data_IF_528443574965
#
_entry.id   IF_528443574965
#
_cell.length_a   1.000
_cell.length_b   1.000
_cell.length_c   1.000
_cell.angle_alpha   90.00
_cell.angle_beta   90.00
_cell.angle_gamma   90.00
#
_symmetry.space_group_name_H-M   'P 1'
#
loop_
_entity.id
_entity.type
_entity.pdbx_description
1 polymer ?
#
# COMPACT_ATOMS: atom_id res chain seq x y z
N UNK A 1 -2.26 -11.87 12.79
CA UNK A 1 -3.61 -12.12 12.67
C UNK A 1 -4.31 -11.17 12.14
N UNK A 2 -4.15 -9.93 12.14
CA UNK A 2 -5.37 -9.00 11.07
C UNK A 2 -5.88 -9.54 9.53
N UNK A 3 -5.01 -9.57 9.04
CA UNK A 3 -5.33 -10.14 7.76
C UNK A 3 -6.26 -11.28 7.64
N UNK A 4 -5.86 -12.73 8.38
CA UNK A 4 -7.04 -13.94 8.63
C UNK A 4 -8.53 -13.69 9.28
N UNK A 5 -7.79 -12.23 10.52
CA UNK A 5 -9.45 -12.12 11.09
C UNK A 5 -10.74 -11.45 9.66
N UNK A 6 -10.13 -10.99 8.42
CA UNK A 6 -10.95 -10.12 7.78
C UNK A 6 -10.91 -10.47 6.61
N UNK A 7 -9.86 -11.95 6.02
CA UNK A 7 -10.17 -13.00 4.77
C UNK A 7 -11.76 -14.06 5.56
N UNK A 8 -11.75 -14.25 7.27
CA UNK A 8 -12.63 -14.38 7.34
C UNK A 8 -13.94 -13.79 7.35
N UNK A 9 -14.42 -12.78 7.34
CA UNK A 9 -14.89 -12.01 7.48
C UNK A 9 -15.71 -11.26 6.51
N UNK A 10 -15.04 -11.44 4.97
CA UNK A 10 -15.44 -11.41 3.61
C UNK A 10 -16.02 -12.86 3.26
N UNK A 11 -15.45 -14.01 3.38
CA UNK A 11 -16.12 -15.74 3.07
C UNK A 11 -17.62 -15.56 4.15
N UNK A 12 -17.75 -14.64 5.28
CA UNK A 12 -19.09 -14.70 6.05
C UNK A 12 -19.73 -13.99 5.62
N UNK A 13 -19.23 -12.63 5.11
CA UNK A 13 -20.15 -11.83 4.01
C UNK A 13 -20.52 -12.71 2.73
N UNK A 14 -19.78 -13.19 2.16
CA UNK A 14 -20.41 -13.82 0.81
C UNK A 14 -21.21 -14.88 1.38
N UNK A 15 -20.75 -15.88 2.10
CA UNK A 15 -21.77 -16.82 2.63
C UNK A 15 -23.28 -16.31 2.90
N UNK A 16 -23.14 -15.43 4.24
CA UNK A 16 -24.50 -14.92 4.19
C UNK A 16 -25.49 -13.96 3.18
N UNK A 17 -24.62 -13.37 2.44
CA UNK A 17 -25.03 -13.15 1.00
C UNK A 17 -25.83 -14.27 0.01
N UNK A 18 -24.92 -15.74 0.23
CA UNK A 18 -25.87 -16.49 -0.45
C UNK A 18 -26.80 -17.47 0.07
N UNK A 19 -27.07 -17.25 1.46
CA UNK A 19 -27.72 -18.32 2.13
C UNK A 19 -26.81 -19.42 2.94
N UNK A 20 -25.30 -19.23 3.01
CA UNK A 20 -24.59 -20.84 2.94
C UNK A 20 -23.92 -20.38 4.69
N UNK A 21 -24.03 -21.22 5.05
CA UNK A 21 -23.05 -21.36 6.39
C UNK A 21 -21.21 -21.69 6.18
N UNK A 22 -20.41 -21.07 6.25
CA UNK A 22 -19.17 -20.96 5.78
C UNK A 22 -18.69 -22.24 6.84
N UNK A 23 -18.10 -22.98 6.74
CA UNK A 23 -17.13 -24.22 7.09
C UNK A 23 -16.26 -23.89 6.78
N UNK A 24 -15.34 -23.14 7.78
CA UNK A 24 -13.96 -23.18 8.40
C UNK A 24 -13.68 -24.76 8.34
N UNK A 25 -12.72 -25.13 7.29
CA UNK A 25 -11.65 -26.42 7.74
C UNK A 25 -10.75 -25.71 8.57
N UNK A 26 -10.98 -26.25 10.15
CA UNK A 26 -10.06 -26.14 10.94
C UNK A 26 -9.04 -27.61 10.49
N UNK A 27 -8.07 -26.91 10.41
CA UNK A 27 -6.61 -27.46 10.42
C UNK A 27 -6.51 -28.28 11.79
N UNK A 28 -6.55 -29.27 11.39
CA UNK A 28 -6.62 -30.33 12.97
C UNK A 28 -4.73 -30.37 13.18
N UNK A 29 -4.05 -30.39 12.24
CA UNK A 29 -2.46 -30.57 11.94
C UNK A 29 -1.73 -29.11 12.68
N UNK A 30 -0.70 -28.92 13.85
CA UNK A 30 -0.24 -28.11 14.19
C UNK A 30 0.97 -28.12 13.25
N UNK A 31 1.31 -26.67 12.56
CA UNK A 31 2.32 -26.41 11.78
C UNK A 31 3.46 -26.66 12.48
N UNK A 32 4.43 -27.45 10.91
CA UNK A 32 5.68 -27.41 11.75
C UNK A 32 6.66 -26.25 12.05
N UNK A 33 6.40 -24.76 11.64
CA UNK A 33 6.56 -23.47 11.87
C UNK A 33 5.47 -22.53 11.32
N UNK A 34 6.00 -22.06 12.97
CA UNK A 34 4.67 -21.05 13.12
C UNK A 34 5.27 -19.54 13.20
N UNK A 35 5.07 -18.56 12.19
CA UNK A 35 5.77 -17.17 12.15
C UNK A 35 4.68 -16.52 12.74
N UNK A 36 4.89 -15.75 13.38
CA UNK A 36 4.37 -14.72 14.38
C UNK A 36 5.36 -13.10 13.76
N UNK A 37 4.32 -12.27 14.08
CA UNK A 37 4.44 -10.56 13.79
C UNK A 37 5.43 -10.46 15.00
N UNK A 38 6.47 -9.97 15.34
CA UNK A 38 7.14 -9.49 16.24
C UNK A 38 7.21 -8.28 16.79
N UNK A 39 5.91 -7.30 15.95
CA UNK A 39 5.63 -6.15 16.30
C UNK A 39 4.22 -6.02 15.79
N UNK A 40 3.45 -5.07 16.72
CA UNK A 40 2.58 -4.75 15.94
C UNK A 40 1.88 -3.68 15.06
N UNK A 41 0.90 -4.06 14.34
CA UNK A 41 0.41 -3.10 13.09
C UNK A 41 0.19 -1.92 13.49
N UNK A 42 -0.35 -2.07 14.51
CA UNK A 42 -1.21 -0.62 15.02
C UNK A 42 -1.21 -0.37 16.44
N UNK A 43 -0.75 1.11 16.55
CA UNK A 43 -0.53 1.32 18.29
C UNK A 43 -1.95 1.53 18.78
N UNK A 44 -1.83 1.43 19.83
CA UNK A 44 -2.82 1.17 21.25
C UNK A 44 -3.89 2.45 20.63
N UNK A 45 -3.55 3.57 20.33
CA UNK A 45 -4.18 4.68 20.40
C UNK A 45 -4.97 4.39 19.25
N UNK A 46 -4.43 4.28 18.00
CA UNK A 46 -5.05 3.68 16.49
C UNK A 46 -6.07 2.76 17.05
N UNK A 47 -6.00 1.77 17.61
CA UNK A 47 -7.09 0.52 17.76
C UNK A 47 -8.44 1.37 18.47
N UNK A 48 -8.03 1.97 19.52
CA UNK A 48 -8.82 2.66 20.57
C UNK A 48 -9.83 3.55 20.02
N UNK A 49 -9.33 4.39 18.27
CA UNK A 49 -9.94 5.15 18.34
C UNK A 49 -10.45 4.32 16.74
N UNK A 50 -10.98 3.08 16.91
CA UNK A 50 -11.71 2.19 16.21
C UNK A 50 -11.19 1.88 14.95
N UNK A 51 -9.53 2.40 14.67
CA UNK A 51 -8.92 2.38 12.94
C UNK A 51 -8.21 0.86 13.11
N UNK A 52 -9.32 -0.14 12.51
CA UNK A 52 -9.61 -1.78 11.92
C UNK A 52 -8.95 -1.91 10.97
N UNK A 53 -9.58 -0.54 9.87
CA UNK A 53 -9.42 -0.76 8.49
C UNK A 53 -8.25 0.16 7.92
N UNK A 54 -7.33 -0.18 6.93
CA UNK A 54 -6.38 0.68 6.74
C UNK A 54 -6.10 1.88 6.15
N UNK A 55 -7.48 2.56 5.67
CA UNK A 55 -7.70 3.20 4.63
C UNK A 55 -7.67 4.95 5.54
N UNK A 56 -7.58 4.67 6.38
CA UNK A 56 -7.99 5.86 7.17
C UNK A 56 -6.33 6.61 7.55
N UNK A 57 -5.24 6.08 8.13
CA UNK A 57 -4.09 5.81 8.01
C UNK A 57 -3.23 6.49 7.05
N UNK A 58 -4.08 5.88 5.68
CA UNK A 58 -3.25 5.95 4.10
C UNK A 58 -3.71 7.31 4.13
N UNK A 59 -4.42 7.46 4.32
CA UNK A 59 -5.19 9.39 3.76
C UNK A 59 -4.44 9.93 4.36
N UNK A 60 -4.16 9.78 5.74
CA UNK A 60 -3.25 10.87 6.56
C UNK A 60 -2.46 11.10 6.04
N UNK A 61 -1.20 9.65 5.78
CA UNK A 61 0.15 9.86 4.63
C UNK A 61 -0.19 10.78 4.16
N UNK A 62 -1.18 10.42 2.94
CA UNK A 62 -1.49 10.88 1.44
C UNK A 62 -1.41 12.77 2.02
N UNK A 63 -2.52 13.04 2.97
CA UNK A 63 -2.26 14.27 3.37
C UNK A 63 -1.35 15.32 3.65
N UNK A 64 -0.50 14.20 4.40
CA UNK A 64 1.24 14.84 4.61
C UNK A 64 1.85 14.70 3.62
N UNK A 65 1.96 14.46 2.47
CA UNK A 65 2.60 13.81 1.55
C UNK A 65 2.43 14.68 0.45
N UNK A 66 0.95 15.48 0.30
CA UNK A 66 0.64 16.30 -0.22
C UNK A 66 1.25 17.78 -0.20
N UNK A 67 0.87 17.94 1.36
CA UNK A 67 1.63 19.34 2.33
C UNK A 67 2.74 19.02 2.16
N UNK A 68 4.22 17.93 1.91
CA UNK A 68 4.98 18.26 1.90
C UNK A 68 5.52 18.52 0.40
N UNK A 69 5.03 18.16 -0.34
CA UNK A 69 4.92 18.80 -1.77
C UNK A 69 4.60 20.13 -2.27
N UNK A 70 3.72 20.55 -1.80
CA UNK A 70 3.22 22.19 -1.57
C UNK A 70 2.50 22.37 -2.52
N UNK A 71 1.29 21.07 -3.01
CA UNK A 71 0.34 20.92 -3.74
C UNK A 71 -0.87 21.22 -2.83
N UNK A 72 -1.85 22.00 -4.19
CA UNK A 72 -3.20 22.63 -3.58
C UNK A 72 -3.58 21.11 -3.26
N UNK A 73 -5.13 21.02 -2.40
CA UNK A 73 -5.72 20.39 -2.73
C UNK A 73 -6.36 19.40 -3.92
N UNK A 74 -6.70 20.63 -4.62
CA UNK A 74 -7.65 20.23 -6.14
C UNK A 74 -6.26 19.44 -7.04
N UNK A 75 -5.31 20.00 -6.81
CA UNK A 75 -3.95 19.45 -8.08
C UNK A 75 -3.56 18.44 -7.23
N UNK A 76 -3.40 18.21 -6.23
CA UNK A 76 -3.33 16.69 -5.88
C UNK A 76 -4.27 15.72 -6.33
N UNK A 77 -5.57 16.14 -5.95
CA UNK A 77 -6.68 14.80 -6.30
C UNK A 77 -6.68 14.93 -7.74
N UNK A 78 -6.61 16.02 -8.59
CA UNK A 78 -6.21 15.63 -10.35
C UNK A 78 -5.62 14.22 -10.38
N UNK A 79 -3.34 15.01 -9.64
CA UNK A 79 -2.73 13.81 -9.61
C UNK A 79 -2.86 12.37 -9.58
N UNK A 80 -4.06 12.19 -8.19
CA UNK A 80 -4.70 11.06 -7.99
C UNK A 80 -5.24 10.29 -8.84
N UNK A 81 -5.77 10.96 -9.82
CA UNK A 81 -6.88 11.01 -10.78
C UNK A 81 -6.52 10.51 -11.77
N UNK A 82 -5.51 11.30 -12.23
CA UNK A 82 -4.55 11.11 -13.42
C UNK A 82 -3.72 9.75 -13.09
N UNK A 83 -3.10 9.46 -12.21
CA UNK A 83 -2.11 8.54 -12.24
C UNK A 83 -3.36 7.38 -12.09
N UNK A 84 -4.43 7.16 -11.51
CA UNK A 84 -5.52 5.54 -11.39
C UNK A 84 -5.95 5.55 -12.76
N UNK A 85 -6.46 6.90 -13.26
CA UNK A 85 -6.78 6.49 -14.61
C UNK A 85 -6.00 5.76 -15.91
N UNK A 86 -4.86 5.95 -15.48
CA UNK A 86 -3.58 5.29 -16.05
C UNK A 86 -3.53 3.57 -15.56
N UNK A 87 -3.81 3.38 -14.55
CA UNK A 87 -3.77 2.07 -13.80
C UNK A 87 -5.08 1.45 -14.36
N UNK A 88 -6.33 2.31 -15.03
CA UNK A 88 -7.83 1.47 -15.34
C UNK A 88 -7.44 1.58 -16.78
N UNK A 89 -6.30 1.95 -17.15
CA UNK A 89 -5.60 1.66 -19.06
C UNK A 89 -4.91 0.44 -19.18
N UNK A 90 -4.34 0.54 -18.24
CA UNK A 90 -3.22 -0.96 -18.07
C UNK A 90 -3.94 -2.28 -17.82
N UNK A 91 -5.03 -2.20 -16.57
CA UNK A 91 -6.05 -3.19 -16.22
C UNK A 91 -6.93 -3.65 -18.06
N UNK A 92 -7.14 -2.48 -18.34
CA UNK A 92 -8.06 -2.82 -19.49
C UNK A 92 -7.42 -3.71 -20.46
N UNK A 93 -6.06 -3.49 -20.90
CA UNK A 93 -4.93 -5.06 -21.37
C UNK A 93 -4.32 -5.98 -20.52
N UNK A 94 -4.82 -5.98 -19.48
CA UNK A 94 -4.42 -7.53 -18.74
C UNK A 94 -5.88 -8.10 -18.57
N UNK A 95 -5.24 -9.29 -19.38
CA UNK A 95 -6.49 -10.27 -19.63
C UNK A 95 -6.68 -10.89 -18.44
N UNK A 96 -5.99 -10.77 -17.22
CA UNK A 96 -6.25 -11.69 -15.60
C UNK A 96 -6.86 -10.38 -14.69
N UNK A 97 -7.00 -9.19 -15.34
CA UNK A 97 -7.71 -8.42 -14.42
C UNK A 97 -9.03 -8.04 -13.84
N UNK A 98 -9.33 -8.16 -12.86
CA UNK A 98 -10.92 -8.05 -12.00
C UNK A 98 -11.84 -6.90 -13.50
N UNK A 99 -11.21 -5.80 -13.24
CA UNK A 99 -11.91 -4.76 -13.78
C UNK A 99 -11.25 -4.11 -15.02
N UNK A 100 -11.70 -4.28 -16.20
CA UNK A 100 -11.30 -3.65 -17.45
C UNK A 100 -11.89 -2.74 -18.39
N UNK A 101 -12.45 -1.78 -17.35
CA UNK A 101 -12.93 -1.22 -18.10
C UNK A 101 -11.76 0.50 -17.54
N UNK A 102 -11.80 1.19 -18.96
CA UNK A 102 -10.59 2.26 -18.83
C UNK A 102 -12.09 3.91 -18.37
N UNK A 103 -11.24 4.35 -17.03
CA UNK A 103 -12.07 5.36 -16.65
C UNK A 103 -11.41 6.46 -16.71
N UNK A 104 -12.26 7.68 -17.38
CA UNK A 104 -11.47 8.74 -17.82
C UNK A 104 -11.03 9.27 -15.99
N UNK A 105 -10.17 10.51 -15.80
CA UNK A 105 -9.94 10.84 -14.46
C UNK A 105 -11.00 11.70 -13.66
N UNK A 106 -11.61 12.27 -14.27
CA UNK A 106 -13.07 12.78 -13.79
C UNK A 106 -14.23 11.88 -13.11
N UNK A 107 -14.13 10.75 -13.44
CA UNK A 107 -14.97 9.74 -12.90
C UNK A 107 -14.11 9.38 -11.71
N UNK A 108 -12.73 9.33 -11.57
CA UNK A 108 -12.45 8.91 -10.39
C UNK A 108 -12.04 10.06 -9.12
N UNK A 109 -11.54 10.99 -9.72
CA UNK A 109 -11.75 12.17 -8.84
C UNK A 109 -12.58 12.66 -7.80
N UNK A 110 -14.01 12.66 -8.20
CA UNK A 110 -14.92 12.81 -7.55
C UNK A 110 -16.03 12.05 -7.51
N UNK A 111 -16.13 12.54 -5.87
CA UNK A 111 -17.68 11.33 -5.14
C UNK A 111 -18.80 11.03 -5.70
N UNK A 112 -18.98 9.95 -6.53
CA UNK A 112 -20.55 9.56 -6.70
C UNK A 112 -21.22 8.18 -6.26
N UNK A 113 -22.29 8.43 -6.62
CA UNK A 113 -23.04 7.25 -6.25
C UNK A 113 -22.63 5.67 -6.20
N UNK A 114 -21.58 5.72 -7.59
CA UNK A 114 -20.94 4.52 -8.08
C UNK A 114 -19.79 4.75 -7.75
N UNK A 115 -18.80 5.51 -7.36
CA UNK A 115 -17.69 6.15 -6.78
C UNK A 115 -17.72 7.09 -5.97
N UNK A 116 -18.27 6.33 -4.51
CA UNK A 116 -18.24 7.16 -3.11
C UNK A 116 -17.11 7.52 -2.80
N UNK A 117 -16.93 8.34 -1.77
CA UNK A 117 -15.72 8.83 -1.01
C UNK A 117 -15.58 7.76 0.19
N UNK A 118 -14.41 7.15 0.28
CA UNK A 118 -14.25 6.38 1.63
C UNK A 118 -13.42 7.13 2.73
N UNK A 119 -12.25 8.08 2.19
CA UNK A 119 -11.97 8.66 3.27
C UNK A 119 -11.15 9.71 2.33
N UNK A 120 -11.18 10.83 2.68
CA UNK A 120 -10.69 12.14 1.62
C UNK A 120 -9.44 11.95 1.94
N UNK A 121 -8.50 11.85 0.85
CA UNK A 121 -9.26 12.36 -0.50
C UNK A 121 -9.77 11.38 -0.94
N UNK A 122 -9.36 9.89 -1.04
CA UNK A 122 -9.65 8.80 -1.90
C UNK A 122 -11.04 8.62 -1.86
N UNK A 123 -11.46 8.73 -3.50
CA UNK A 123 -12.86 7.79 -3.52
C UNK A 123 -12.27 6.34 -3.99
N UNK A 124 -13.70 5.56 -4.02
CA UNK A 124 -13.67 3.70 -4.49
C UNK A 124 -12.76 3.55 -5.19
N UNK A 125 -12.39 4.12 -6.23
CA UNK A 125 -11.79 3.56 -7.45
C UNK A 125 -10.20 3.94 -7.21
N UNK A 126 -9.89 4.54 -5.98
CA UNK A 126 -8.41 4.84 -5.56
C UNK A 126 -8.04 3.88 -4.45
N UNK A 127 -8.72 2.85 -3.96
CA UNK A 127 -8.83 1.88 -3.14
C UNK A 127 -8.26 0.48 -3.56
N UNK A 128 -7.81 -0.11 -3.09
CA UNK A 128 -7.59 -1.41 -3.52
C UNK A 128 -9.05 -2.35 -3.46
N UNK A 129 -9.30 -3.09 -4.45
CA UNK A 129 -10.54 -4.09 -4.66
C UNK A 129 -9.95 -5.53 -4.47
N UNK A 130 -10.59 -5.72 -2.94
CA UNK A 130 -10.11 -7.01 -2.15
C UNK A 130 -10.99 -8.20 -2.31
N UNK A 131 -12.07 -7.63 -2.78
CA UNK A 131 -13.28 -9.03 -2.70
C UNK A 131 -13.41 -9.54 -3.86
N UNK A 132 -12.36 -10.25 -4.20
CA UNK A 132 -12.52 -10.51 -5.69
C UNK A 132 -11.73 -12.51 -5.32
N UNK A 133 -12.55 -13.00 -6.40
CA UNK A 133 -11.76 -14.87 -6.68
C UNK A 133 -10.93 -14.73 -7.73
N UNK A 134 -9.53 -14.63 -7.21
CA UNK A 134 -8.88 -14.69 -8.57
C UNK A 134 -7.46 -16.06 -7.37
N UNK A 135 -6.42 -16.51 -8.36
CA UNK A 135 -5.34 -17.20 -7.88
C UNK A 135 -4.63 -17.31 -8.46
N UNK A 136 -3.52 -17.01 -7.99
CA UNK A 136 -1.78 -17.36 -9.29
C UNK A 136 -0.73 -18.37 -8.21
N UNK A 137 -0.18 -18.97 -9.44
CA UNK A 137 0.93 -19.80 -8.92
C UNK A 137 2.47 -19.44 -9.94
N UNK A 138 2.90 -19.99 -9.25
CA UNK A 138 4.74 -19.90 -9.71
C UNK A 138 5.06 -21.51 -9.87
N UNK A 139 5.56 -21.85 -10.84
CA UNK A 139 6.50 -22.83 -10.94
C UNK A 139 7.72 -22.45 -11.52
N UNK A 140 9.05 -23.65 -10.29
CA UNK A 140 10.33 -23.23 -10.02
C UNK A 140 10.55 -24.40 -10.28
N UNK A 141 11.73 -24.77 -11.24
CA UNK A 141 12.47 -25.34 -11.41
C UNK A 141 13.94 -25.13 -11.54
N UNK A 142 15.21 -25.91 -11.21
CA UNK A 142 16.44 -26.07 -11.67
C UNK A 142 16.17 -25.74 -13.17
N UNK A 143 17.59 -25.14 -13.74
CA UNK A 143 17.60 -24.75 -15.06
C UNK A 143 18.14 -26.03 -15.78
N UNK A 144 18.96 -27.55 -15.27
CA UNK A 144 19.03 -28.54 -15.14
C UNK A 144 17.69 -29.62 -15.76
N UNK A 145 17.13 -29.15 -14.57
CA UNK A 145 15.46 -29.79 -14.73
C UNK A 145 14.86 -29.30 -15.92
N UNK A 146 14.73 -27.43 -16.32
CA UNK A 146 13.96 -27.68 -17.48
C UNK A 146 14.49 -28.37 -18.92
N UNK A 147 16.14 -28.25 -18.86
CA UNK A 147 16.76 -28.57 -19.89
C UNK A 147 16.08 -30.16 -20.34
N UNK A 148 16.43 -31.17 -18.69
CA UNK A 148 15.80 -31.81 -18.89
C UNK A 148 14.13 -32.63 -19.38
N UNK A 149 13.40 -31.76 -19.02
CA UNK A 149 11.90 -31.38 -19.79
C UNK A 149 11.94 -30.86 -20.81
N UNK A 150 12.90 -30.64 -21.60
CA UNK A 150 12.77 -29.99 -23.08
C UNK A 150 11.90 -28.60 -23.01
N UNK A 151 12.38 -27.38 -21.72
CA UNK A 151 11.19 -26.49 -21.51
C UNK A 151 12.15 -25.63 -22.12
N UNK A 152 11.34 -24.78 -23.65
CA UNK A 152 12.20 -23.86 -24.60
C UNK A 152 12.91 -22.91 -23.39
N UNK A 153 14.09 -22.31 -23.94
CA UNK A 153 14.81 -21.32 -22.68
C UNK A 153 14.13 -19.35 -22.73
N UNK A 154 13.18 -19.47 -23.88
CA UNK A 154 12.72 -18.18 -23.90
C UNK A 154 11.36 -18.34 -23.30
N UNK A 155 11.31 -19.43 -22.59
CA UNK A 155 10.21 -19.42 -20.93
C UNK A 155 10.63 -19.49 -19.98
N UNK A 156 11.71 -19.32 -20.02
CA UNK A 156 12.50 -19.26 -18.44
C UNK A 156 12.66 -18.53 -18.12
N UNK A 157 12.45 -17.68 -16.81
CA UNK A 157 12.54 -16.22 -15.97
C UNK A 157 13.20 -16.63 -14.72
N UNK A 158 13.94 -15.91 -14.50
CA UNK A 158 15.19 -15.99 -12.97
C UNK A 158 14.50 -15.14 -12.23
N UNK A 159 14.37 -15.51 -10.53
CA UNK A 159 14.63 -14.52 -9.49
C UNK A 159 15.76 -14.39 -9.60
N UNK A 160 16.31 -13.13 -9.58
CA UNK A 160 17.29 -12.41 -9.46
C UNK A 160 17.81 -12.31 -7.80
N UNK A 161 17.01 -11.68 -7.05
CA UNK A 161 16.92 -11.05 -5.97
C UNK A 161 15.49 -10.87 -5.04
N UNK A 162 15.22 -11.30 -3.55
CA UNK A 162 14.31 -11.22 -3.08
C UNK A 162 14.80 -10.70 -1.41
N UNK A 163 14.81 -9.26 -1.25
CA UNK A 163 14.88 -8.24 -0.45
C UNK A 163 13.57 -7.39 0.27
N UNK A 164 14.13 -7.92 1.75
CA UNK A 164 12.82 -7.45 3.01
C UNK A 164 13.18 -6.97 3.90
N UNK A 165 12.11 -6.35 4.95
CA UNK A 165 12.00 -5.81 5.93
C UNK A 165 11.14 -6.44 6.69
N UNK A 166 11.28 -6.55 8.19
CA UNK A 166 10.22 -7.05 8.99
C UNK A 166 9.76 -6.08 10.20
N UNK A 167 10.52 -4.99 10.10
CA UNK A 167 10.52 -3.89 11.27
C UNK A 167 8.82 -3.11 10.96
N UNK A 168 8.80 -2.99 11.79
CA UNK A 168 7.37 -2.75 11.92
C UNK A 168 6.98 -1.18 12.87
N UNK A 169 6.94 0.14 12.24
CA UNK A 169 6.32 1.05 13.03
C UNK A 169 5.31 1.33 12.98
N UNK A 170 4.16 1.27 13.97
CA UNK A 170 2.88 1.94 14.04
C UNK A 170 2.93 3.67 13.04
N UNK A 171 1.84 4.37 12.41
CA UNK A 171 1.53 5.23 11.84
C UNK A 171 1.82 6.27 12.56
N UNK A 172 1.13 6.45 13.49
CA UNK A 172 1.04 7.33 14.93
C UNK A 172 2.86 7.77 15.72
N UNK A 173 3.39 6.40 15.53
CA UNK A 173 4.83 6.80 16.07
C UNK A 173 6.01 6.79 15.15
N UNK A 174 5.73 7.32 14.02
CA UNK A 174 6.83 7.60 13.10
C UNK A 174 7.00 8.89 12.96
N UNK A 175 8.17 9.57 13.84
CA UNK A 175 8.60 11.04 13.12
C UNK A 175 8.13 11.89 12.07
N UNK A 176 8.23 11.00 10.52
CA UNK A 176 8.17 11.32 9.50
C UNK A 176 6.72 10.40 9.03
N UNK A 177 6.03 11.37 8.60
CA UNK A 177 4.48 10.19 7.78
C UNK A 177 4.77 10.28 6.57
N UNK A 178 5.52 10.88 5.50
CA UNK A 178 6.14 10.91 4.93
C UNK A 178 7.15 10.16 3.88
N UNK A 179 7.60 9.70 4.44
CA UNK A 179 9.20 8.73 3.81
C UNK A 179 8.59 7.18 4.30
N UNK A 180 9.34 6.43 3.50
CA UNK A 180 9.31 4.93 3.77
C UNK A 180 10.97 4.24 3.57
N UNK A 181 11.73 4.71 4.60
CA UNK A 181 13.43 3.84 4.23
C UNK A 181 13.41 2.80 3.90
N UNK A 182 12.85 1.79 4.77
CA UNK A 182 13.21 0.32 4.37
C UNK A 182 12.41 -0.05 2.75
N UNK A 183 11.54 1.17 1.94
CA UNK A 183 11.50 0.85 0.45
C UNK A 183 12.83 1.20 0.07
N UNK A 184 13.57 2.52 0.30
CA UNK A 184 14.76 2.68 -0.12
C UNK A 184 15.91 1.86 -0.25
N UNK A 185 15.92 1.13 0.97
CA UNK A 185 17.18 0.12 1.75
C UNK A 185 16.53 -0.90 0.82
N UNK A 186 15.26 -1.40 1.00
CA UNK A 186 15.60 -2.91 0.09
C UNK A 186 15.38 -2.97 -1.44
N UNK A 187 14.96 -1.86 -1.42
CA UNK A 187 14.65 -1.47 -3.52
C UNK A 187 16.26 -1.13 -3.64
N UNK A 188 16.79 -0.84 -3.10
CA UNK A 188 18.65 -0.70 -3.52
C UNK A 188 18.91 -1.88 -3.27
N UNK A 189 18.87 -2.52 -2.28
CA UNK A 189 19.65 -3.52 -2.20
C UNK A 189 18.89 -4.31 -3.02
N UNK A 190 17.80 -5.15 -3.35
CA UNK A 190 17.66 -5.89 -4.81
C UNK A 190 18.20 -5.14 -6.35
N UNK A 191 18.53 -4.36 -6.37
CA UNK A 191 18.91 -3.48 -7.54
C UNK A 191 20.46 -3.83 -7.89
N UNK A 192 21.14 -3.61 -6.20
CA UNK A 192 22.32 -4.09 -6.53
C UNK A 192 22.34 -5.40 -6.91
N UNK A 193 21.81 -6.43 -6.09
CA UNK A 193 22.08 -7.69 -5.98
C UNK A 193 22.03 -8.11 -7.30
N UNK A 194 21.03 -7.34 -8.25
CA UNK A 194 21.15 -7.81 -10.10
C UNK A 194 22.04 -7.07 -10.56
N UNK A 195 23.09 -6.23 -10.47
CA UNK A 195 23.91 -5.17 -10.70
C UNK A 195 23.23 -4.46 -11.76
N UNK A 196 21.93 -3.99 -11.37
CA UNK A 196 21.24 -3.02 -12.10
C UNK A 196 21.34 -1.75 -11.57
N UNK A 197 20.45 -0.86 -12.12
CA UNK A 197 19.59 0.61 -11.98
C UNK A 197 18.46 0.84 -11.84
N UNK A 198 17.32 1.49 -11.69
CA UNK A 198 16.25 1.39 -11.70
C UNK A 198 15.73 1.77 -13.22
N UNK A 199 16.55 2.64 -13.92
CA UNK A 199 16.48 2.55 -15.13
C UNK A 199 16.63 1.55 -15.93
N UNK A 200 17.39 0.17 -15.74
CA UNK A 200 17.52 -0.80 -16.53
C UNK A 200 16.23 -1.59 -16.35
N UNK A 201 15.32 -1.22 -15.28
CA UNK A 201 14.19 -2.08 -15.28
C UNK A 201 13.32 -1.56 -16.51
N UNK A 202 12.89 -2.32 -16.82
CA UNK A 202 11.82 -2.46 -17.85
C UNK A 202 10.71 -2.44 -17.62
N UNK A 203 10.39 -3.44 -16.86
CA UNK A 203 8.91 -3.77 -16.29
C UNK A 203 8.48 -3.51 -14.42
N UNK A 204 7.76 -2.15 -14.06
CA UNK A 204 7.80 -2.29 -13.04
C UNK A 204 5.84 -2.24 -12.40
N UNK A 205 5.88 -2.64 -10.93
CA UNK A 205 4.86 -3.20 -10.11
C UNK A 205 5.29 -2.19 -9.12
N UNK A 206 5.12 -0.81 -8.90
CA UNK A 206 4.57 -0.56 -7.34
C UNK A 206 3.46 -1.14 -6.80
N UNK A 207 3.65 -1.68 -5.15
CA UNK A 207 2.47 -1.79 -4.49
C UNK A 207 2.00 -0.70 -4.22
N UNK A 208 0.33 -0.83 -4.44
CA UNK A 208 -0.81 0.10 -4.63
C UNK A 208 -2.03 0.16 -4.25
N UNK A 209 -1.95 -0.54 -3.04
CA UNK A 209 -3.23 -0.67 -2.29
C UNK A 209 -3.65 0.80 -2.18
N UNK A 210 -3.42 1.80 -1.79
CA UNK A 210 -3.46 2.99 -2.28
C UNK A 210 -3.01 3.76 -2.82
N UNK A 211 -2.87 4.99 -3.28
CA UNK A 211 -1.75 6.02 -4.27
C UNK A 211 -0.91 6.04 -3.20
N UNK A 212 -0.62 6.92 -2.19
CA UNK A 212 0.42 7.40 -1.26
C UNK A 212 1.47 6.19 -1.25
N UNK A 213 0.90 4.56 -1.41
CA UNK A 213 1.86 3.36 -1.58
C UNK A 213 2.96 3.77 -2.74
N UNK A 214 2.45 4.00 -4.07
CA UNK A 214 3.26 4.23 -4.80
C UNK A 214 3.67 5.28 -5.13
N UNK A 215 3.44 6.26 -4.52
CA UNK A 215 4.22 7.90 -4.74
C UNK A 215 5.52 7.34 -3.60
N UNK A 216 5.36 6.97 -2.58
CA UNK A 216 6.22 7.06 -1.63
C UNK A 216 7.27 5.95 -2.20
N UNK A 217 6.82 4.89 -2.65
CA UNK A 217 7.41 4.22 -3.05
C UNK A 217 8.83 4.56 -4.28
N UNK A 218 8.15 5.35 -5.35
CA UNK A 218 8.54 5.93 -6.39
C UNK A 218 9.28 7.18 -5.64
N UNK A 219 9.14 7.93 -4.88
CA UNK A 219 9.88 8.92 -4.21
C UNK A 219 11.41 8.31 -3.57
N UNK A 220 11.14 7.38 -3.27
CA UNK A 220 12.58 6.64 -2.23
C UNK A 220 12.91 5.70 -3.20
N UNK A 221 12.67 5.57 -4.49
CA UNK A 221 13.98 4.58 -5.69
C UNK A 221 14.11 5.78 -6.55
N UNK A 222 13.65 6.98 -6.44
CA UNK A 222 13.49 7.96 -7.64
C UNK A 222 12.96 7.73 -9.19
N UNK A 223 11.91 7.08 -9.10
CA UNK A 223 11.06 7.17 -10.21
C UNK A 223 10.21 8.07 -10.57
N UNK A 224 10.32 8.83 -11.71
CA UNK A 224 9.52 9.80 -11.94
C UNK A 224 7.79 8.87 -11.76
N UNK A 225 6.99 9.95 -11.58
CA UNK A 225 4.90 9.47 -11.53
C UNK A 225 4.74 9.53 -13.05
N UNK A 226 5.59 9.81 -13.70
CA UNK A 226 5.39 10.30 -14.99
C UNK A 226 5.52 8.65 -15.86
N UNK A 227 6.01 7.64 -15.50
CA UNK A 227 6.71 6.30 -15.52
C UNK A 227 5.17 5.47 -15.12
N UNK A 228 5.48 4.43 -16.04
CA UNK A 228 4.08 3.22 -15.69
C UNK A 228 4.77 2.34 -14.29
N UNK A 229 3.90 3.22 -13.54
CA UNK A 229 4.29 2.38 -12.04
C UNK A 229 3.30 1.21 -11.54
N UNK A 230 2.87 0.08 -12.55
CA UNK A 230 2.11 -0.52 -12.60
C UNK A 230 2.13 -1.58 -14.13
N UNK A 231 2.00 -2.91 -14.24
CA UNK A 231 2.51 -3.82 -15.11
C UNK A 231 0.55 -4.60 -15.40
N UNK A 232 0.18 -4.72 -14.00
CA UNK A 232 -1.35 -5.25 -13.40
C UNK A 232 -2.33 -4.54 -13.88
N UNK A 233 -2.35 -3.18 -13.28
CA UNK A 233 -3.49 -2.09 -13.36
C UNK A 233 -3.46 -1.48 -12.09
N UNK A 234 -2.71 -2.38 -10.98
CA UNK A 234 -3.10 -2.02 -9.76
C UNK A 234 -4.31 -2.80 -9.17
N UNK A 235 -3.82 -3.10 -7.58
CA UNK A 235 -5.48 -3.20 -7.12
C UNK A 235 -6.13 -3.28 -7.26
N UNK A 236 -6.78 -1.65 -7.81
CA UNK A 236 -8.16 -1.06 -7.94
C UNK A 236 -9.00 -2.05 -8.70
N UNK A 237 -8.15 -2.38 -9.77
CA UNK A 237 -8.71 -2.52 -11.15
C UNK A 237 -8.55 -3.90 -11.50
N UNK A 238 -7.07 -4.51 -11.08
CA UNK A 238 -6.55 -6.11 -11.73
C UNK A 238 -7.33 -7.09 -10.75
N UNK A 239 -7.74 -6.19 -9.49
CA UNK A 239 -8.05 -7.21 -7.93
C UNK A 239 -7.10 -7.23 -7.31
N UNK A 240 -6.86 -7.26 -5.63
CA UNK A 240 -5.68 -7.42 -5.00
C UNK A 240 -6.22 -8.38 -3.65
N UNK A 241 -6.73 -9.54 -3.61
CA UNK A 241 -7.27 -10.70 -2.92
C UNK A 241 -5.95 -10.55 -1.77
N UNK A 242 -6.38 -9.95 -0.86
CA UNK A 242 -5.19 -9.68 0.69
C UNK A 242 -3.97 -9.73 0.23
N UNK A 243 -3.62 -10.68 0.63
CA UNK A 243 -2.24 -11.14 0.78
C UNK A 243 -1.36 -11.50 -0.66
N UNK A 244 -2.49 -11.82 -1.46
CA UNK A 244 -2.12 -12.39 -2.65
C UNK A 244 -1.52 -11.65 -4.06
N UNK A 245 -1.80 -10.19 -3.84
CA UNK A 245 -2.06 -9.07 -4.79
C UNK A 245 -0.32 -9.27 -6.06
N UNK A 246 0.80 -9.58 -5.28
CA UNK A 246 2.15 -9.35 -5.56
C UNK A 246 2.54 -10.91 -6.18
N UNK A 247 1.90 -11.96 -5.96
CA UNK A 247 2.02 -13.09 -6.85
C UNK A 247 1.11 -13.12 -8.36
N UNK A 248 0.33 -12.51 -7.86
CA UNK A 248 -0.16 -12.16 -9.35
C UNK A 248 0.26 -11.17 -10.47
N UNK A 249 0.98 -9.65 -9.71
CA UNK A 249 2.08 -9.31 -10.43
C UNK A 249 3.17 -9.75 -10.53
N UNK A 250 3.59 -11.11 -10.07
CA UNK A 250 4.71 -11.73 -10.78
C UNK A 250 4.59 -12.64 -11.47
N UNK A 251 3.30 -13.10 -11.68
CA UNK A 251 2.83 -14.00 -12.48
C UNK A 251 2.51 -13.04 -14.27
N UNK A 252 2.32 -11.81 -13.97
CA UNK A 252 1.94 -10.89 -15.13
C UNK A 252 3.49 -11.00 -15.65
N UNK A 253 4.42 -10.03 -14.84
CA UNK A 253 5.91 -10.04 -14.56
C UNK A 253 6.73 -11.18 -15.70
N UNK A 254 6.23 -12.30 -15.33
CA UNK A 254 6.87 -13.41 -16.04
C UNK A 254 6.73 -13.40 -17.52
N UNK A 255 4.57 -13.78 -17.66
CA UNK A 255 4.29 -13.28 -19.13
C UNK A 255 5.02 -12.36 -19.85
N UNK A 256 4.50 -11.44 -19.46
CA UNK A 256 5.26 -9.80 -20.16
C UNK A 256 6.85 -10.17 -20.72
N UNK A 257 7.85 -10.60 -19.69
CA UNK A 257 9.27 -11.02 -20.34
C UNK A 257 9.23 -11.91 -20.90
N UNK A 258 8.70 -13.28 -20.70
CA UNK A 258 8.59 -14.14 -21.78
C UNK A 258 8.03 -13.92 -23.26
N UNK A 259 7.15 -12.71 -23.16
CA UNK A 259 6.84 -12.13 -24.31
C UNK A 259 7.52 -11.16 -25.16
N UNK A 260 8.50 -10.34 -24.53
CA UNK A 260 9.40 -10.06 -24.94
C UNK A 260 9.47 -9.00 -24.78
N UNK A 261 8.67 -8.08 -24.08
CA UNK A 261 7.85 -6.87 -23.86
C UNK A 261 8.78 -5.99 -22.54
N UNK A 262 10.01 -6.89 -22.21
CA UNK A 262 11.03 -6.68 -21.42
C UNK A 262 12.35 -7.32 -20.77
N UNK A 263 13.41 -7.00 -20.53
CA UNK A 263 14.16 -8.12 -19.95
C UNK A 263 14.23 -8.18 -18.26
N UNK A 264 13.99 -6.81 -17.42
CA UNK A 264 14.06 -7.23 -15.99
C UNK A 264 12.89 -6.56 -15.31
N UNK A 265 11.89 -7.33 -14.15
CA UNK A 265 11.47 -6.78 -14.05
C UNK A 265 11.48 -6.41 -12.25
N UNK A 266 11.24 -5.09 -11.49
CA UNK A 266 10.99 -5.00 -10.62
C UNK A 266 9.40 -5.20 -9.45
N UNK A 267 8.85 -5.71 -8.50
CA UNK A 267 8.02 -5.51 -8.15
C UNK A 267 8.20 -5.36 -6.68
N UNK A 268 7.54 -4.85 -5.76
CA UNK A 268 7.47 -4.01 -4.82
C UNK A 268 6.38 -4.90 -3.84
N UNK A 269 6.30 -4.97 -2.32
CA UNK A 269 5.43 -5.42 -1.35
C UNK A 269 5.48 -4.82 -0.26
N UNK A 270 3.98 -4.73 -0.05
CA UNK A 270 3.99 -3.64 1.41
C UNK A 270 3.16 -4.52 2.27
N UNK A 271 3.48 -4.73 3.37
CA UNK A 271 2.61 -5.14 4.90
C UNK A 271 2.13 -4.19 5.40
N UNK A 272 0.52 -3.78 5.98
CA UNK A 272 0.59 -3.50 6.82
C UNK A 272 0.30 -1.48 6.20
N UNK A 273 0.32 -1.05 6.71
CA UNK A 273 0.68 0.80 6.24
C UNK A 273 1.97 1.74 6.18
N UNK A 274 2.27 0.71 4.69
CA UNK A 274 4.03 1.54 4.97
C UNK A 274 4.74 0.20 5.67
N UNK A 275 4.45 -0.58 6.60
CA UNK A 275 5.12 -0.95 7.84
C UNK A 275 5.99 -1.79 7.64
N UNK A 276 6.26 -2.67 6.22
CA UNK A 276 7.21 -4.03 5.80
C UNK A 276 7.58 -3.82 4.49
N UNK A 277 8.33 -3.94 4.10
CA UNK A 277 8.90 -3.41 2.82
C UNK A 277 9.62 -4.94 2.09
N UNK A 278 8.94 -4.88 0.69
CA UNK A 278 9.65 -6.25 0.50
C UNK A 278 9.64 -5.99 -0.87
N UNK A 279 10.80 -6.65 -1.86
CA UNK A 279 11.14 -6.32 -3.36
C UNK A 279 10.98 -7.74 -4.13
N UNK A 280 10.85 -8.06 -5.00
CA UNK A 280 11.43 -8.94 -6.31
C UNK A 280 11.80 -8.93 -7.29
N UNK A 281 13.32 -9.24 -7.78
CA UNK A 281 13.81 -8.66 -8.90
C UNK A 281 13.78 -10.29 -9.79
N UNK A 282 13.31 -9.37 -11.18
CA UNK A 282 13.21 -11.00 -12.03
C UNK A 282 13.94 -10.58 -13.42
N UNK A 283 14.44 -11.37 -14.31
CA UNK A 283 15.07 -11.52 -15.16
C UNK A 283 15.04 -12.50 -16.06
N UNK A 284 15.04 -12.20 -17.86
CA UNK A 284 15.32 -13.58 -18.62
C UNK A 284 16.78 -14.00 -18.66
N UNK A 285 17.76 -12.84 -18.18
CA UNK A 285 19.16 -13.22 -17.82
C UNK A 285 18.89 -14.38 -16.58
N UNK A 286 20.43 -15.12 -16.09
CA UNK A 286 20.44 -15.73 -14.97
C UNK A 286 21.27 -14.50 -14.16
N UNK A 287 20.87 -15.29 -13.09
CA UNK A 287 21.77 -14.39 -12.00
C UNK A 287 23.16 -14.09 -12.19
N UNK A 288 24.26 -12.78 -11.74
CA UNK A 288 25.26 -13.36 -12.09
C UNK A 288 25.96 -13.67 -11.04
N UNK A 289 25.43 -14.15 -9.89
CA UNK A 289 26.28 -14.63 -8.67
C UNK A 289 25.18 -15.67 -7.98
N UNK A 290 24.19 -16.09 -8.74
CA UNK A 290 22.99 -16.75 -7.82
C UNK A 290 21.91 -15.81 -7.45
N UNK A 291 21.03 -16.69 -7.20
CA UNK A 291 19.84 -16.27 -6.41
C UNK A 291 20.15 -15.24 -5.18
N UNK A 292 19.86 -14.10 -4.78
CA UNK A 292 20.00 -13.05 -3.43
C UNK A 292 18.82 -13.25 -2.52
N UNK A 293 19.09 -14.29 -1.33
CA UNK A 293 18.25 -13.27 -0.50
C UNK A 293 18.54 -12.08 0.97
N UNK A 294 17.96 -11.10 0.90
CA UNK A 294 18.51 -10.07 2.25
C UNK A 294 17.19 -10.25 3.01
N UNK A 295 17.12 -10.24 4.67
CA UNK A 295 16.61 -9.42 4.99
C UNK A 295 17.12 -8.29 5.75
N UNK A 296 17.01 -6.72 5.09
CA UNK A 296 17.13 -5.56 6.08
C UNK A 296 16.21 -5.32 7.55
N UNK A 297 15.94 -5.94 8.03
CA UNK A 297 14.88 -5.03 9.02
C UNK A 297 16.02 -4.51 10.29
N UNK A 298 17.16 -4.63 10.22
CA UNK A 298 18.35 -4.12 11.11
C UNK A 298 18.64 -2.89 10.76
N UNK A 299 18.77 -2.71 9.26
CA UNK A 299 18.93 -1.47 8.78
C UNK A 299 18.11 -0.54 8.66
N UNK A 300 16.76 -0.59 8.52
CA UNK A 300 15.60 -0.32 8.46
C UNK A 300 15.28 0.36 10.00
N UNK A 301 15.27 -0.99 10.75
CA UNK A 301 14.74 -0.49 12.49
C UNK A 301 16.33 0.95 12.46
N UNK A 302 17.40 1.01 12.27
CA UNK A 302 18.55 1.85 12.34
C UNK A 302 18.02 3.70 11.85
N UNK A 303 17.41 3.10 10.56
CA UNK A 303 17.12 4.71 9.74
C UNK A 303 15.61 5.03 10.29
N UNK A 304 15.04 4.41 10.53
CA UNK A 304 13.48 4.31 10.77
C UNK A 304 13.27 5.29 12.22
N UNK A 305 13.14 6.90 12.24
CA UNK A 305 12.73 7.48 13.54
C UNK A 305 11.75 7.40 13.64
N UNK A 306 11.77 7.45 15.15
CA UNK A 306 10.18 6.77 16.10
C UNK A 306 9.94 7.77 17.34
N UNK A 307 8.87 8.04 17.33
CA UNK A 307 8.45 9.48 18.33
C UNK A 307 7.14 8.67 19.36
N UNK A 308 7.13 9.41 20.66
CA UNK A 308 6.10 8.70 21.70
C UNK A 308 4.99 9.26 20.94
N UNK A 309 4.10 7.84 21.14
CA UNK A 309 2.66 8.46 20.79
C UNK A 309 1.88 8.72 22.56
N UNK A 310 0.77 9.73 22.40
CA UNK A 310 0.46 10.04 23.87
C UNK A 310 -0.70 9.69 23.69
N UNK A 311 -1.67 9.13 24.96
CA UNK A 311 -2.80 8.45 25.19
C UNK A 311 -3.92 9.32 24.88
N UNK A 312 -4.04 10.73 25.65
CA UNK A 312 -4.70 12.03 25.74
C UNK A 312 -3.53 12.87 25.66
N UNK A 313 -4.00 14.06 24.86
CA UNK A 313 -3.29 15.06 25.09
C UNK A 313 -4.21 16.26 24.80
N UNK A 314 -3.78 17.50 25.77
CA UNK A 314 -4.61 18.82 25.66
C UNK A 314 -3.26 20.13 25.72
N UNK A 315 -3.49 20.77 25.00
CA UNK A 315 -2.49 21.67 24.26
C UNK A 315 -2.56 22.27 23.05
N UNK A 316 -1.47 23.06 22.64
CA UNK A 316 -1.42 23.75 21.21
C UNK A 316 -0.47 22.30 20.56
N UNK A 317 -1.13 22.45 19.41
CA UNK A 317 -0.25 20.91 18.90
C UNK A 317 0.16 21.59 16.77
N UNK A 318 0.40 20.93 16.46
CA UNK A 318 0.74 21.14 14.91
C UNK A 318 0.16 19.93 14.32
N UNK A 319 -0.26 20.08 13.26
CA UNK A 319 -1.01 19.20 12.48
C UNK A 319 -0.48 18.69 11.34
N UNK A 320 -0.05 17.32 11.36
CA UNK A 320 0.87 17.12 10.91
C UNK A 320 0.37 16.06 9.54
N UNK A 321 -0.75 15.51 9.25
CA UNK A 321 -1.75 15.00 8.17
C UNK A 321 -3.33 14.38 8.99
N UNK A 322 -4.30 14.71 8.09
CA UNK A 322 -4.83 14.46 8.61
C UNK A 322 -6.28 13.64 7.06
N UNK A 323 -7.60 12.79 7.57
CA UNK A 323 -8.57 12.61 6.72
C UNK A 323 -9.83 13.05 6.96
N UNK A 324 -10.78 12.50 6.57
CA UNK A 324 -12.44 12.85 6.42
C UNK A 324 -12.73 11.08 6.30
N UNK A 325 -13.58 10.22 7.29
CA UNK A 325 -13.73 9.38 6.88
C UNK A 325 -15.27 9.35 6.57
N UNK A 326 -15.48 8.34 5.95
CA UNK A 326 -16.67 8.14 4.74
C UNK A 326 -17.30 6.82 5.08
N UNK A 327 -18.32 6.49 6.19
CA UNK A 327 -19.29 5.03 6.49
C UNK A 327 -20.22 4.84 6.15
N UNK A 328 -20.40 3.82 5.55
CA UNK A 328 -22.15 3.54 5.23
C UNK A 328 -23.24 3.52 6.05
N UNK A 329 -23.93 4.48 6.22
CA UNK A 329 -24.87 4.95 7.42
C UNK A 329 -24.38 5.36 8.55
N UNK A 330 -23.16 6.05 8.25
CA UNK A 330 -22.88 6.89 9.71
C UNK A 330 -22.34 7.94 9.27
N UNK A 331 -22.68 9.42 10.00
CA UNK A 331 -22.28 10.53 9.83
C UNK A 331 -20.58 10.38 9.70
N UNK A 332 -19.85 11.20 8.50
CA UNK A 332 -18.62 11.65 8.62
C UNK A 332 -17.94 12.00 9.96
N UNK A 333 -16.69 11.52 9.57
CA UNK A 333 -15.54 12.08 11.28
C UNK A 333 -14.06 12.30 10.64
N UNK A 334 -13.99 13.49 11.26
CA UNK A 334 -12.42 13.99 10.92
C UNK A 334 -11.17 13.26 11.88
N UNK A 335 -10.56 12.56 11.11
CA UNK A 335 -9.28 12.05 12.01
C UNK A 335 -7.70 12.83 11.54
N UNK A 336 -7.19 13.66 12.64
CA UNK A 336 -5.93 13.94 12.56
C UNK A 336 -5.02 13.68 13.14
N UNK A 337 -3.54 13.45 12.98
CA UNK A 337 -2.48 13.43 13.87
C UNK A 337 -1.69 14.90 13.93
N UNK A 338 -1.03 14.88 15.32
CA UNK A 338 -0.59 16.26 15.45
C UNK A 338 0.34 16.18 16.69
N UNK A 339 1.83 16.76 16.02
CA UNK A 339 2.91 16.92 16.81
C UNK A 339 2.60 17.89 17.75
N UNK A 340 2.50 17.37 18.83
CA UNK A 340 2.79 18.31 20.18
C UNK A 340 4.19 19.09 20.94
N UNK A 341 4.28 19.54 21.41
CA UNK A 341 5.24 20.33 21.92
C UNK A 341 6.36 19.39 22.76
N UNK A 342 7.60 19.44 22.46
CA UNK A 342 7.94 17.95 23.30
C UNK A 342 8.06 16.94 22.27
N UNK A 343 7.85 17.01 20.89
CA UNK A 343 7.94 15.96 20.19
C UNK A 343 7.11 14.29 19.95
N UNK A 344 6.58 14.70 20.95
CA UNK A 344 4.97 13.35 20.81
C UNK A 344 3.78 13.30 19.85
N UNK A 345 3.83 12.39 19.30
CA UNK A 345 2.45 12.59 18.59
C UNK A 345 1.04 12.21 19.32
N UNK A 346 -0.02 13.09 19.15
CA UNK A 346 -1.05 12.99 19.47
C UNK A 346 -2.68 12.28 18.09
N UNK A 347 -3.24 11.56 17.99
CA UNK A 347 -4.61 11.44 17.84
C UNK A 347 -5.60 11.91 18.23
N UNK A 348 -6.19 12.65 17.17
CA UNK A 348 -7.43 12.99 17.17
C UNK A 348 -8.69 13.00 16.40
N UNK A 349 -9.70 13.38 16.98
CA UNK A 349 -11.04 13.07 15.92
C UNK A 349 -11.83 14.00 16.17
N UNK A 350 -12.35 14.55 15.22
CA UNK A 350 -14.12 14.81 15.22
C UNK A 350 -14.76 14.81 14.78
N UNK A 351 -16.53 14.95 14.99
CA UNK A 351 -17.41 14.63 14.17
C UNK A 351 -17.73 16.34 14.21
N UNK A 352 -17.65 17.35 14.24
CA UNK A 352 -18.37 18.85 14.06
C UNK A 352 -18.49 19.11 12.34
N UNK A 353 -19.39 18.79 11.95
CA UNK A 353 -19.18 19.14 10.43
C UNK A 353 -18.43 20.38 9.94
N UNK A 354 -18.39 21.47 10.62
CA UNK A 354 -17.13 22.95 10.71
C UNK A 354 -16.34 22.25 10.25
N UNK A 355 -15.55 21.37 11.12
CA UNK A 355 -14.13 20.65 11.03
C UNK A 355 -14.11 20.02 9.57
N UNK A 356 -14.79 19.19 9.37
CA UNK A 356 -15.25 18.40 8.11
C UNK A 356 -14.65 19.59 7.00
N UNK A 357 -15.32 20.75 6.79
CA UNK A 357 -15.73 21.30 5.87
C UNK A 357 -14.65 21.82 5.32
N UNK A 358 -13.78 22.74 6.26
CA UNK A 358 -12.69 23.26 6.67
C UNK A 358 -11.55 22.36 6.12
N UNK A 359 -11.42 20.98 6.90
CA UNK A 359 -10.12 20.17 6.14
C UNK A 359 -10.63 19.38 4.56
N UNK A 360 -11.40 19.99 4.29
CA UNK A 360 -11.88 19.34 2.38
C UNK A 360 -11.80 20.64 1.67
N UNK A 361 -11.27 22.02 2.60
CA UNK A 361 -11.48 23.49 1.66
C UNK A 361 -10.58 23.84 1.77
N UNK A 362 -9.38 23.49 2.81
CA UNK A 362 -8.28 24.32 3.10
C UNK A 362 -6.98 23.69 3.39
N UNK A 363 -5.89 23.45 3.46
CA UNK A 363 -5.21 23.07 3.60
C UNK A 363 -4.50 23.10 5.39
N UNK A 364 -4.80 22.32 6.19
CA UNK A 364 -3.90 22.43 7.81
C UNK A 364 -2.92 21.86 8.20
N UNK A 365 -2.46 21.02 6.74
CA UNK A 365 -0.74 20.33 7.75
C UNK A 365 -0.36 21.78 8.24
N UNK A 366 0.47 21.73 9.22
CA UNK A 366 1.34 22.43 9.38
C UNK A 366 1.40 24.00 10.50
N UNK A 367 -0.35 23.92 10.92
CA UNK A 367 -1.22 24.60 11.30
C UNK A 367 -1.04 24.76 12.72
N UNK A 368 -0.94 25.57 13.93
CA UNK A 368 -1.50 24.86 14.92
C UNK A 368 -2.93 25.00 15.35
N UNK A 369 -3.21 23.78 16.29
CA UNK A 369 -4.54 24.11 16.80
C UNK A 369 -4.53 23.77 18.21
N UNK A 370 -5.58 24.60 19.03
CA UNK A 370 -6.23 23.86 20.31
C UNK A 370 -6.68 22.16 20.24
N UNK A 371 -5.66 21.85 20.74
CA UNK A 371 -6.35 20.14 20.98
C UNK A 371 -6.80 20.00 22.61
N UNK A 372 -8.31 19.62 22.97
CA UNK A 372 -8.93 19.58 24.16
C UNK A 372 -9.34 17.97 24.21
N UNK A 373 -8.81 17.24 25.50
CA UNK A 373 -9.38 15.83 25.68
C UNK A 373 -9.41 15.09 24.35
N UNK A 374 -8.23 15.08 23.46
CA UNK A 374 -8.51 14.27 22.02
C UNK A 374 -9.40 14.71 20.97
N UNK A 375 -9.86 15.95 21.66
CA UNK A 375 -10.82 16.74 19.93
C UNK A 375 -10.12 18.48 19.55
N UNK A 376 -10.38 18.36 18.79
CA UNK A 376 -9.98 19.82 18.08
C UNK A 376 -11.08 20.60 17.43
N UNK A 377 -10.87 21.81 17.95
CA UNK A 377 -11.68 22.69 16.66
C UNK A 377 -11.37 23.39 15.66
N UNK A 378 -11.47 23.38 14.66
CA UNK A 378 -11.14 24.97 13.51
C UNK A 378 -11.83 25.66 14.18
N UNK A 379 -11.14 27.17 14.30
CA UNK A 379 -11.85 28.46 14.39
C UNK A 379 -11.70 29.41 13.46
#
# INVERSE_FOLDING_TARGET
MAAGITAIRAVRSRARIAGQTPTNRLLDDEPDVRLEPKEELFHRVERALGLVLPIGLYAIIETAYRARHGWTIDDHRDRLAAMYARFSNVAAENPHAWKRERLAPAAIRDGSAKNPMQAFPYTRSLCSTFNVDQAAALLFCSAARATELGIPREQWIFPLASTESNHMVPVSARADLTTCPGAAIAGCAALAAGDLTIDQIDLLDLYNCFPVAVEVYADELGIPLARDLTITGGMSFAGGPWNNYVYQATCRAALLLRSGQGRNALLSSVSGMLTKQGFGLWSRDPPPRGFVWQDLTKEVAHAQRTIEVLDRYSGPATMTGYTVLYARRQAPYALAMFDAPGGARALVTSPEAAVIAQLEAAEWVGRVVTVRDNLFTVR
#
